data_IF_001071571126
#
_entry.id   IF_001071571126
#
_cell.length_a   1.000
_cell.length_b   1.000
_cell.length_c   1.000
_cell.angle_alpha   90.00
_cell.angle_beta   90.00
_cell.angle_gamma   90.00
#
_symmetry.space_group_name_H-M   'P 1'
#
loop_
_entity.id
_entity.type
_entity.pdbx_description
1 polymer ?
#
# COMPACT_ATOMS: atom_id res chain seq x y z
N UNK A 1 -18.62 -4.65 -23.77
CA UNK A 1 -16.78 -4.76 -23.23
C UNK A 1 -16.13 -4.54 -24.45
N UNK A 2 -15.05 -3.99 -24.48
CA UNK A 2 -13.50 -3.87 -25.79
C UNK A 2 -13.77 -5.02 -26.01
N UNK A 3 -13.05 -5.11 -26.94
CA UNK A 3 -12.22 -6.64 -27.50
C UNK A 3 -11.00 -6.34 -26.80
N UNK A 4 -10.55 -7.14 -26.45
CA UNK A 4 -8.84 -7.89 -26.03
C UNK A 4 -7.87 -6.90 -26.67
N UNK A 5 -7.75 -6.77 -27.93
CA UNK A 5 -7.08 -6.26 -28.61
C UNK A 5 -6.95 -4.48 -28.48
N UNK A 6 -7.74 -4.34 -28.09
CA UNK A 6 -7.87 -2.72 -28.11
C UNK A 6 -7.47 -2.24 -26.25
N UNK A 7 -7.25 -2.39 -25.53
CA UNK A 7 -6.65 -2.23 -24.66
C UNK A 7 -5.05 -1.24 -25.14
N UNK A 8 -5.15 -0.63 -24.63
CA UNK A 8 -3.99 0.53 -24.76
C UNK A 8 -3.61 1.19 -23.32
N UNK A 9 -2.09 0.25 -22.32
CA UNK A 9 -2.01 0.42 -21.28
C UNK A 9 -1.31 1.98 -21.24
N UNK A 10 -1.09 2.78 -22.28
CA UNK A 10 -0.89 4.11 -22.02
C UNK A 10 -1.74 5.13 -22.65
N UNK A 11 -2.84 5.11 -23.08
CA UNK A 11 -4.48 5.54 -23.53
C UNK A 11 -5.30 4.36 -23.37
N UNK A 12 -5.59 4.13 -22.04
CA UNK A 12 -6.70 3.20 -21.68
C UNK A 12 -8.30 3.77 -22.09
N UNK A 13 -8.92 4.75 -22.07
CA UNK A 13 -9.85 5.06 -22.93
C UNK A 13 -10.70 4.86 -21.97
N UNK A 14 -10.41 5.03 -20.53
CA UNK A 14 -11.66 4.54 -19.33
C UNK A 14 -12.84 5.28 -19.42
N UNK A 15 -13.21 6.24 -20.07
CA UNK A 15 -14.21 6.98 -20.48
C UNK A 15 -15.31 6.15 -20.92
N UNK A 16 -15.10 5.57 -22.44
CA UNK A 16 -15.99 4.91 -23.69
C UNK A 16 -15.29 3.28 -22.76
N UNK A 17 -14.91 3.06 -22.34
CA UNK A 17 -14.26 1.55 -22.08
C UNK A 17 -14.12 1.18 -20.91
N UNK A 18 -14.96 0.00 -20.50
CA UNK A 18 -15.05 -1.39 -19.88
C UNK A 18 -13.97 -2.43 -20.40
N UNK A 19 -12.63 -3.32 -19.64
CA UNK A 19 -11.83 -4.16 -19.86
C UNK A 19 -12.04 -5.17 -19.30
N UNK A 20 -11.93 -6.51 -19.91
CA UNK A 20 -11.84 -7.55 -18.95
C UNK A 20 -10.57 -7.57 -18.35
N UNK A 21 -10.39 -8.06 -16.78
CA UNK A 21 -9.04 -7.87 -16.65
C UNK A 21 -7.80 -8.65 -17.27
N UNK A 22 -8.31 -9.57 -17.85
CA UNK A 22 -7.21 -10.59 -18.74
C UNK A 22 -6.39 -9.33 -19.60
N UNK A 23 -6.82 -8.65 -20.97
CA UNK A 23 -5.93 -7.83 -21.09
C UNK A 23 -4.82 -6.60 -20.39
N UNK A 24 -5.46 -6.12 -18.96
CA UNK A 24 -5.03 -5.39 -18.25
C UNK A 24 -3.67 -6.58 -17.43
N UNK A 25 -3.73 -7.67 -17.22
CA UNK A 25 -3.12 -8.39 -16.76
C UNK A 25 -1.26 -8.72 -17.26
N UNK A 26 -1.94 -9.44 -19.09
CA UNK A 26 -0.79 -9.54 -20.28
C UNK A 26 0.05 -7.97 -20.17
N UNK A 27 -0.87 -6.85 -19.73
CA UNK A 27 -0.12 -5.81 -19.98
C UNK A 27 0.77 -5.26 -18.59
N UNK A 28 0.58 -5.92 -18.06
CA UNK A 28 1.22 -5.70 -16.57
C UNK A 28 0.65 -4.68 -16.37
N UNK A 29 -0.69 -3.92 -16.03
CA UNK A 29 -1.61 -2.41 -15.57
C UNK A 29 -1.62 -2.80 -14.46
N UNK A 30 -2.02 -3.82 -13.75
CA UNK A 30 -1.83 -3.38 -12.48
C UNK A 30 -1.11 -3.21 -11.58
N UNK A 31 0.31 -2.77 -11.61
CA UNK A 31 1.36 -1.94 -11.18
C UNK A 31 1.23 -0.63 -11.95
N UNK A 32 2.00 -0.05 -10.81
CA UNK A 32 2.61 1.57 -11.41
C UNK A 32 3.94 1.25 -12.39
N UNK A 33 4.37 2.32 -13.27
CA UNK A 33 5.46 2.10 -13.54
C UNK A 33 6.41 3.66 -12.74
N UNK A 34 8.17 3.25 -13.17
CA UNK A 34 8.37 4.74 -13.06
C UNK A 34 8.12 5.99 -13.08
N UNK A 35 7.16 6.18 -14.49
CA UNK A 35 6.53 7.62 -14.58
C UNK A 35 5.78 7.62 -13.57
N UNK A 36 4.63 6.91 -13.30
CA UNK A 36 3.44 6.88 -12.27
C UNK A 36 4.33 7.23 -10.77
N UNK A 37 5.21 6.72 -10.48
CA UNK A 37 6.28 7.36 -9.40
C UNK A 37 6.83 8.09 -9.41
N UNK A 38 7.29 9.16 -10.12
CA UNK A 38 7.66 10.41 -10.70
C UNK A 38 6.57 11.97 -11.04
N UNK A 39 4.86 10.94 -11.63
CA UNK A 39 3.86 11.74 -11.31
C UNK A 39 3.43 11.98 -9.51
N UNK A 40 3.76 11.26 -8.80
CA UNK A 40 3.23 10.83 -7.41
C UNK A 40 4.07 11.63 -6.62
N UNK A 41 5.74 11.90 -7.23
CA UNK A 41 6.81 12.22 -6.22
C UNK A 41 6.08 13.88 -6.35
N UNK A 42 7.19 14.27 -5.11
CA UNK A 42 6.95 16.12 -4.71
C UNK A 42 5.55 17.12 -5.22
N UNK A 43 4.86 16.32 -4.19
CA UNK A 43 3.08 17.10 -4.63
C UNK A 43 3.20 17.70 -2.74
N UNK A 44 3.75 18.86 -3.02
CA UNK A 44 4.12 19.98 -1.92
C UNK A 44 2.33 19.97 -1.17
N UNK A 45 1.95 19.65 0.13
CA UNK A 45 1.12 19.49 0.65
C UNK A 45 1.04 21.05 1.51
N UNK A 46 0.07 22.05 0.96
CA UNK A 46 0.58 23.07 1.76
C UNK A 46 -0.22 22.98 3.33
N UNK A 47 -1.30 22.36 3.33
CA UNK A 47 -1.80 22.07 4.51
C UNK A 47 -2.22 20.62 4.81
N UNK A 48 -2.24 19.72 5.43
CA UNK A 48 -2.86 18.29 5.99
C UNK A 48 -4.09 18.80 6.57
N UNK A 49 -5.12 17.68 5.81
CA UNK A 49 -6.22 18.17 5.16
C UNK A 49 -6.73 17.16 6.31
N UNK A 50 -5.99 16.40 7.08
CA UNK A 50 -6.58 15.23 8.09
C UNK A 50 -5.68 14.90 9.31
N UNK A 51 -5.48 15.03 9.85
CA UNK A 51 -4.47 14.50 11.29
C UNK A 51 -3.31 15.22 11.53
N UNK A 52 -2.57 14.87 11.71
CA UNK A 52 -1.65 15.55 12.50
C UNK A 52 -0.17 15.40 11.12
N UNK A 53 0.60 16.57 11.04
CA UNK A 53 1.84 16.24 10.27
C UNK A 53 2.49 14.93 10.87
N UNK A 54 3.45 14.66 9.59
CA UNK A 54 4.31 13.71 10.04
C UNK A 54 5.35 13.84 11.12
N UNK A 55 5.58 13.17 12.08
CA UNK A 55 6.33 13.24 13.28
C UNK A 55 7.89 13.80 12.82
N UNK A 56 8.69 14.94 12.71
CA UNK A 56 9.93 14.76 12.93
C UNK A 56 11.20 14.53 14.10
N UNK A 57 12.26 13.44 13.50
CA UNK A 57 12.94 13.28 14.49
C UNK A 57 13.55 14.59 15.40
N UNK A 58 13.15 14.21 16.38
CA UNK A 58 13.89 15.00 17.59
C UNK A 58 15.28 15.95 17.31
N UNK A 59 15.74 16.62 17.83
CA UNK A 59 16.96 17.32 17.77
C UNK A 59 17.81 17.44 18.59
N UNK A 60 17.27 16.85 19.75
CA UNK A 60 18.42 16.72 21.04
C UNK A 60 18.44 14.66 21.07
N UNK A 61 19.74 14.67 20.61
CA UNK A 61 19.69 13.49 20.39
C UNK A 61 19.55 12.16 22.07
N UNK A 62 19.48 12.82 23.03
CA UNK A 62 19.43 12.56 24.60
C UNK A 62 17.57 11.96 24.27
N UNK A 63 17.14 12.32 23.35
CA UNK A 63 15.44 11.82 23.42
C UNK A 63 15.08 10.58 22.42
N UNK A 64 16.86 10.34 21.77
CA UNK A 64 16.39 9.13 20.94
C UNK A 64 16.29 8.15 21.54
N UNK A 65 15.61 6.97 20.86
CA UNK A 65 15.76 5.52 21.51
C UNK A 65 16.65 5.13 20.95
N UNK A 66 17.62 4.62 21.81
CA UNK A 66 18.52 3.19 21.87
C UNK A 66 17.99 2.11 22.07
N UNK A 67 17.40 1.09 21.58
CA UNK A 67 17.11 -0.10 21.60
C UNK A 67 18.57 -0.92 20.92
N UNK A 68 18.36 -2.13 21.96
CA UNK A 68 19.75 -2.95 21.77
C UNK A 68 19.24 -3.95 20.59
N UNK A 69 17.94 -4.19 19.97
CA UNK A 69 17.59 -4.43 18.77
C UNK A 69 16.51 -3.96 18.01
N UNK A 70 16.31 -3.99 17.04
CA UNK A 70 15.93 -3.25 16.15
C UNK A 70 14.27 -4.51 15.80
N UNK A 71 12.91 -4.46 16.26
CA UNK A 71 11.72 -5.33 15.72
C UNK A 71 11.02 -4.63 14.56
N UNK A 72 10.92 -6.14 13.91
CA UNK A 72 10.47 -5.22 12.68
C UNK A 72 9.36 -6.11 12.06
N UNK A 73 7.87 -5.86 11.70
CA UNK A 73 6.98 -6.57 12.06
C UNK A 73 6.61 -6.28 10.60
N UNK A 74 5.56 -6.96 10.28
CA UNK A 74 4.73 -7.13 8.56
C UNK A 74 3.73 -7.73 9.02
N UNK A 75 2.72 -7.03 8.19
CA UNK A 75 1.26 -7.81 8.44
C UNK A 75 0.95 -9.01 7.50
N UNK A 76 0.31 -9.43 6.89
CA UNK A 76 0.26 -10.32 6.40
C UNK A 76 -0.30 -9.74 4.63
N UNK A 77 0.74 -9.21 4.38
CA UNK A 77 0.55 -8.46 2.63
C UNK A 77 -0.33 -9.85 1.54
N UNK A 78 -0.94 -9.24 0.34
CA UNK A 78 -1.61 -10.00 -0.32
C UNK A 78 -0.91 -10.60 -1.61
N UNK A 79 0.42 -10.30 -1.43
CA UNK A 79 1.19 -10.40 -2.01
C UNK A 79 2.08 -11.64 -1.78
N UNK A 80 2.63 -11.80 -0.68
CA UNK A 80 3.07 -12.67 0.17
C UNK A 80 2.57 -13.96 0.47
N UNK A 81 2.33 -14.95 -0.07
CA UNK A 81 1.98 -16.34 0.36
C UNK A 81 3.18 -17.16 1.06
N UNK A 82 3.56 -17.05 2.56
CA UNK A 82 4.55 -17.76 2.97
C UNK A 82 5.74 -17.97 3.29
N UNK A 83 6.15 -16.89 2.70
CA UNK A 83 8.05 -16.79 2.97
C UNK A 83 8.34 -15.00 3.82
N UNK A 84 7.70 -14.75 4.39
CA UNK A 84 7.64 -13.56 4.71
C UNK A 84 9.69 -13.21 5.78
N UNK A 85 9.70 -13.76 6.66
CA UNK A 85 11.09 -13.89 6.74
C UNK A 85 11.79 -14.40 5.95
N UNK A 86 12.25 -15.26 5.19
CA UNK A 86 13.14 -15.79 3.80
C UNK A 86 13.24 -14.09 2.48
N UNK A 87 11.75 -13.63 2.33
CA UNK A 87 11.83 -12.42 1.81
C UNK A 87 12.55 -11.32 2.14
N UNK A 88 11.97 -11.14 3.47
CA UNK A 88 12.78 -9.94 4.04
C UNK A 88 13.89 -9.89 4.40
N UNK A 89 14.77 -11.14 4.55
CA UNK A 89 16.48 -11.20 4.96
C UNK A 89 16.87 -10.59 4.35
N UNK A 90 17.20 -9.94 3.25
CA UNK A 90 17.56 -9.26 2.37
C UNK A 90 17.91 -7.82 3.30
N UNK A 91 17.14 -6.98 3.35
CA UNK A 91 16.61 -6.03 4.19
C UNK A 91 16.57 -5.71 5.80
N UNK A 92 17.11 -7.45 6.38
CA UNK A 92 17.66 -7.14 7.87
C UNK A 92 18.41 -7.22 7.75
N UNK A 93 19.47 -8.04 7.06
CA UNK A 93 21.32 -7.91 6.50
C UNK A 93 21.25 -6.62 6.40
N UNK A 94 20.89 -5.83 5.88
CA UNK A 94 21.33 -4.35 5.50
C UNK A 94 21.07 -3.49 6.72
N UNK A 95 20.13 -3.46 7.26
CA UNK A 95 19.30 -3.25 8.66
C UNK A 95 20.55 -3.33 9.79
N UNK A 96 21.11 -4.38 9.60
CA UNK A 96 22.00 -4.77 10.78
C UNK A 96 23.60 -4.40 10.44
N UNK A 97 23.95 -4.29 9.09
CA UNK A 97 24.90 -4.07 8.71
C UNK A 97 25.21 -2.72 8.95
N UNK A 98 24.05 -2.09 8.55
CA UNK A 98 24.09 -0.12 8.73
C UNK A 98 24.27 0.33 10.20
N UNK A 99 23.34 -0.19 11.02
CA UNK A 99 23.28 -0.13 12.16
C UNK A 99 23.95 -0.79 13.44
N UNK A 100 24.31 -1.69 12.96
CA UNK A 100 25.41 -2.15 14.11
C UNK A 100 24.20 -3.45 15.30
N UNK A 101 23.09 -2.98 14.76
CA UNK A 101 22.03 -3.75 15.58
C UNK A 101 21.06 -4.92 15.36
N UNK A 102 21.18 -6.18 15.99
CA UNK A 102 20.18 -7.49 15.27
C UNK A 102 18.99 -6.87 14.97
N UNK A 103 18.27 -7.82 14.08
CA UNK A 103 16.79 -7.54 13.83
C UNK A 103 15.70 -8.70 14.22
N UNK A 104 14.57 -8.13 15.17
CA UNK A 104 13.75 -9.12 15.33
C UNK A 104 12.81 -9.04 14.68
N UNK A 105 12.20 -10.08 13.70
CA UNK A 105 11.40 -10.03 12.97
C UNK A 105 9.67 -10.70 13.94
N UNK A 106 8.61 -10.10 13.56
CA UNK A 106 7.54 -10.33 14.61
C UNK A 106 6.38 -10.35 13.71
N UNK A 107 5.68 -11.48 12.71
CA UNK A 107 4.76 -10.93 12.14
C UNK A 107 3.26 -11.19 12.97
N UNK A 108 2.70 -10.49 12.25
CA UNK A 108 1.19 -10.08 13.22
C UNK A 108 0.06 -10.75 11.94
N UNK A 109 -1.23 -10.44 12.54
CA UNK A 109 -2.12 -11.11 11.69
C UNK A 109 -2.91 -10.09 11.01
N UNK A 110 -3.04 -8.76 11.04
CA UNK A 110 -3.90 -8.17 10.39
C UNK A 110 -2.87 -6.24 10.57
N UNK A 111 -3.65 -5.76 9.62
CA UNK A 111 -3.38 -4.50 9.72
C UNK A 111 -3.66 -3.25 10.80
N UNK A 112 -4.44 -3.48 11.34
CA UNK A 112 -4.39 -2.77 12.50
C UNK A 112 -3.26 -3.43 13.56
N UNK A 113 -3.25 -4.39 13.91
CA UNK A 113 -2.20 -5.32 14.44
C UNK A 113 -0.65 -4.49 14.20
N UNK A 114 -0.38 -4.14 13.06
CA UNK A 114 0.91 -3.92 13.13
C UNK A 114 0.67 -2.22 13.62
N UNK A 115 -0.35 -1.66 13.22
CA UNK A 115 -0.46 -0.15 14.22
C UNK A 115 0.03 -0.38 15.38
N UNK A 116 -0.83 -1.13 16.27
CA UNK A 116 -0.69 -1.06 17.67
C UNK A 116 0.49 -1.78 18.10
N UNK A 117 1.36 -3.07 17.48
CA UNK A 117 2.69 -3.13 17.21
C UNK A 117 3.45 -1.89 17.76
N UNK A 118 3.52 -0.68 16.73
CA UNK A 118 4.28 0.25 16.74
C UNK A 118 3.98 1.58 18.22
N UNK A 119 2.77 1.50 17.92
CA UNK A 119 2.00 2.18 18.96
C UNK A 119 2.22 2.16 20.47
N UNK A 120 2.18 0.29 20.72
CA UNK A 120 2.68 0.25 21.96
C UNK A 120 4.31 -0.14 22.16
N UNK A 121 5.05 0.25 21.20
CA UNK A 121 6.82 -0.06 21.81
C UNK A 121 6.72 -1.54 21.46
N UNK A 122 5.87 -2.08 20.45
CA UNK A 122 7.06 -3.52 20.56
C UNK A 122 6.97 -3.33 18.87
N UNK A 123 7.44 -2.62 18.35
CA UNK A 123 7.66 -2.60 16.59
C UNK A 123 8.71 -1.17 16.67
N UNK A 124 9.68 -1.15 15.82
CA UNK A 124 10.39 -0.18 15.66
C UNK A 124 10.24 -0.05 14.16
N UNK A 125 10.17 -0.70 13.53
CA UNK A 125 10.12 -0.91 11.80
C UNK A 125 8.95 -1.57 11.67
N UNK A 126 8.00 -1.19 10.51
CA UNK A 126 7.01 -2.13 9.95
C UNK A 126 6.62 -1.71 8.50
N UNK A 127 6.11 -2.71 7.72
CA UNK A 127 6.30 -2.64 6.50
C UNK A 127 4.59 -2.55 6.30
N UNK A 128 3.95 -1.07 6.39
CA UNK A 128 2.67 -0.91 6.25
C UNK A 128 1.81 -1.10 4.58
N UNK A 129 0.55 -1.50 4.54
CA UNK A 129 0.07 -1.02 3.32
C UNK A 129 -0.40 0.27 3.19
N UNK A 130 -0.70 0.47 1.98
CA UNK A 130 -0.68 2.43 1.53
C UNK A 130 -1.77 2.65 2.42
N UNK A 131 -3.18 2.35 2.85
CA UNK A 131 -4.01 2.65 4.01
C UNK A 131 -3.71 2.51 5.32
N UNK A 132 -2.93 1.70 5.55
CA UNK A 132 -2.39 1.54 6.97
C UNK A 132 -1.48 2.93 7.58
N UNK A 133 -0.68 2.93 6.45
CA UNK A 133 0.46 3.94 6.89
C UNK A 133 -0.17 5.05 7.39
N UNK A 134 -1.81 5.54 6.77
CA UNK A 134 -2.23 6.96 7.49
C UNK A 134 -2.67 6.29 9.02
N UNK A 135 -2.91 5.23 9.16
CA UNK A 135 -3.24 5.12 10.51
C UNK A 135 -2.13 4.91 11.36
N UNK A 136 -0.69 4.53 11.11
CA UNK A 136 0.32 4.14 11.29
C UNK A 136 1.23 5.82 11.73
N UNK A 137 0.75 6.76 11.14
CA UNK A 137 1.62 8.33 10.76
C UNK A 137 0.66 8.60 12.27
N UNK A 138 -0.93 8.78 12.11
CA UNK A 138 -1.52 9.47 13.30
C UNK A 138 -1.96 8.67 14.62
N UNK A 139 -2.11 7.51 14.72
CA UNK A 139 -2.22 6.78 15.83
C UNK A 139 -1.02 6.47 16.56
N UNK A 140 -0.03 6.19 15.88
CA UNK A 140 1.59 5.41 16.34
C UNK A 140 2.79 6.51 16.12
N UNK A 141 2.50 7.60 15.42
CA UNK A 141 3.75 8.20 14.93
C UNK A 141 4.95 8.15 13.75
N UNK A 142 4.11 7.38 12.95
CA UNK A 142 4.87 6.39 12.24
C UNK A 142 5.95 7.51 11.37
N UNK A 143 7.02 7.46 11.26
CA UNK A 143 7.73 8.44 9.96
C UNK A 143 8.02 7.43 8.36
N UNK A 144 6.90 7.36 7.60
CA UNK A 144 7.13 7.08 6.48
C UNK A 144 8.58 7.41 5.59
N UNK A 145 9.56 6.31 5.31
CA UNK A 145 10.85 6.63 4.89
C UNK A 145 11.32 6.26 3.75
N UNK A 146 10.82 5.16 3.24
CA UNK A 146 11.12 3.75 2.43
C UNK A 146 9.71 3.51 1.72
N UNK A 147 9.30 3.25 0.59
CA UNK A 147 8.67 2.38 -0.36
C UNK A 147 9.37 1.51 -1.43
N UNK A 148 8.64 0.01 -1.92
CA UNK A 148 9.72 -1.05 -1.98
C UNK A 148 9.20 -0.55 -3.70
N UNK A 149 10.60 -1.00 -4.43
CA UNK A 149 10.10 -0.61 -5.74
C UNK A 149 10.77 -2.66 -6.43
N UNK A 150 10.10 -3.00 -7.41
CA UNK A 150 10.38 -3.79 -8.36
C UNK A 150 11.79 -3.91 -9.09
N UNK A 151 12.56 -4.84 -9.14
CA UNK A 151 13.69 -5.06 -10.18
C UNK A 151 13.48 -3.59 -11.75
N UNK A 152 12.53 -4.28 -12.04
CA UNK A 152 12.01 -4.15 -12.88
C UNK A 152 11.50 -2.66 -12.96
N UNK A 153 11.48 -1.79 -11.90
CA UNK A 153 10.80 -0.86 -11.97
C UNK A 153 9.43 -0.41 -11.65
N UNK A 154 8.72 -1.81 -11.31
CA UNK A 154 7.39 -1.52 -11.25
C UNK A 154 7.22 -1.38 -9.98
N UNK A 155 5.99 -0.55 -9.36
CA UNK A 155 5.85 0.35 -7.94
C UNK A 155 4.27 0.38 -7.50
N UNK A 156 4.01 -0.04 -6.30
CA UNK A 156 2.37 -0.24 -5.94
C UNK A 156 2.17 -1.20 -6.78
N UNK A 157 0.19 -0.52 -6.68
CA UNK A 157 -0.67 -1.34 -7.61
C UNK A 157 -1.47 -0.46 -8.07
N UNK A 158 -2.38 -0.62 -9.00
CA UNK A 158 -3.59 0.25 -9.35
C UNK A 158 -4.59 -0.53 -8.99
N UNK A 159 -6.01 0.55 -8.53
CA UNK A 159 -6.80 0.21 -7.66
C UNK A 159 -8.07 -0.21 -8.94
N UNK A 160 -8.56 -1.27 -8.74
CA UNK A 160 -9.37 -1.67 -10.40
C UNK A 160 -10.48 -1.92 -9.11
N UNK A 161 -12.08 -0.98 -9.29
CA UNK A 161 -13.61 -1.55 -9.52
C UNK A 161 -14.04 -2.34 -10.64
N UNK A 162 -14.34 -3.94 -10.32
CA UNK A 162 -14.22 -4.82 -10.81
C UNK A 162 -15.90 -5.17 -10.61
N UNK A 163 -16.29 -5.74 -12.10
CA UNK A 163 -17.90 -6.28 -11.89
C UNK A 163 -17.79 -7.95 -12.80
N UNK A 164 -18.70 -8.52 -12.55
CA UNK A 164 -18.81 -9.73 -13.55
C UNK A 164 -18.93 -9.66 -15.07
N UNK A 165 -18.38 -10.00 -16.02
CA UNK A 165 -18.33 -9.81 -17.22
C UNK A 165 -19.90 -9.67 -17.59
N UNK A 166 -20.58 -10.52 -17.03
CA UNK A 166 -21.99 -10.19 -17.77
C UNK A 166 -23.06 -9.75 -16.99
N UNK A 167 -22.62 -8.90 -16.34
CA UNK A 167 -23.32 -7.66 -15.39
C UNK A 167 -23.37 -6.44 -16.63
N UNK A 168 -24.28 -6.60 -17.10
CA UNK A 168 -24.90 -5.49 -18.18
C UNK A 168 -25.18 -3.90 -17.73
N UNK A 169 -25.49 -4.36 -16.10
CA UNK A 169 -25.84 -2.75 -15.78
C UNK A 169 -24.79 -2.12 -15.41
N UNK A 170 -23.93 -2.19 -14.80
CA UNK A 170 -21.97 -1.76 -14.31
C UNK A 170 -21.41 -1.44 -15.75
N UNK A 171 -21.67 -0.20 -16.12
CA UNK A 171 -20.96 0.16 -17.53
C UNK A 171 -20.20 1.86 -16.94
N UNK A 172 -20.17 2.03 -15.68
CA UNK A 172 -19.08 2.65 -15.24
C UNK A 172 -18.84 2.88 -13.61
N UNK A 173 -18.05 3.51 -12.63
CA UNK A 173 -18.10 3.77 -11.47
C UNK A 173 -19.00 4.57 -11.20
N UNK A 174 -19.83 5.04 -11.93
CA UNK A 174 -20.88 5.80 -11.24
C UNK A 174 -22.12 4.79 -10.87
N UNK A 175 -22.06 3.45 -11.73
CA UNK A 175 -23.25 2.80 -11.73
C UNK A 175 -22.97 1.54 -10.22
N UNK A 176 -22.13 1.75 -9.53
CA UNK A 176 -21.63 1.59 -8.29
C UNK A 176 -22.51 2.07 -7.17
N UNK A 177 -22.97 2.88 -7.46
CA UNK A 177 -23.50 3.98 -6.77
C UNK A 177 -24.61 3.64 -6.41
N UNK A 178 -25.15 3.12 -7.35
CA UNK A 178 -26.91 2.30 -7.44
C UNK A 178 -27.25 1.73 -6.11
N UNK A 179 -28.45 1.66 -5.45
CA UNK A 179 -28.76 1.03 -4.06
C UNK A 179 -29.15 -0.53 -4.43
N UNK A 180 -29.29 -0.74 -5.88
CA UNK A 180 -29.39 -1.99 -6.12
C UNK A 180 -28.25 -2.63 -6.30
N UNK A 181 -27.16 -2.79 -6.23
CA UNK A 181 -25.46 -2.65 -6.61
C UNK A 181 -24.94 -3.21 -5.36
N UNK A 182 -24.50 -4.72 -5.13
CA UNK A 182 -24.03 -4.86 -4.05
C UNK A 182 -22.52 -5.41 -4.11
N UNK A 183 -21.74 -4.36 -3.34
CA UNK A 183 -20.33 -4.08 -3.41
C UNK A 183 -19.77 -4.99 -2.33
N UNK A 184 -18.78 -5.93 -2.57
CA UNK A 184 -17.62 -6.82 -1.39
C UNK A 184 -16.41 -5.63 -0.97
N UNK A 185 -16.39 -5.67 0.17
CA UNK A 185 -15.16 -5.16 0.41
C UNK A 185 -14.50 -6.02 1.83
N UNK A 186 -12.73 -5.91 1.26
CA UNK A 186 -11.88 -6.35 1.89
C UNK A 186 -12.14 -6.30 3.51
N UNK A 187 -11.63 -5.38 4.05
CA UNK A 187 -11.73 -5.19 5.68
C UNK A 187 -11.31 -3.56 5.95
N UNK A 188 -11.73 -2.87 6.94
CA UNK A 188 -11.94 -1.81 6.76
C UNK A 188 -10.69 -0.88 7.31
N UNK A 189 -9.34 -1.48 7.29
CA UNK A 189 -8.18 -0.18 6.47
C UNK A 189 -7.31 -0.76 5.74
N UNK A 190 -8.20 -1.70 4.63
CA UNK A 190 -7.49 -1.93 3.46
C UNK A 190 -7.58 -0.05 2.69
N UNK A 191 -6.65 0.49 1.68
CA UNK A 191 -7.07 1.44 0.86
C UNK A 191 -7.67 0.86 0.19
N UNK A 192 -7.48 0.01 -1.08
CA UNK A 192 -8.06 -0.52 -2.41
C UNK A 192 -9.48 -1.12 -2.33
N UNK A 193 -9.67 -2.26 -1.25
CA UNK A 193 -10.63 -3.22 -0.79
C UNK A 193 -11.48 -2.17 -0.09
N UNK A 194 -11.25 -0.91 0.48
CA UNK A 194 -12.64 -0.23 1.37
C UNK A 194 -12.33 1.09 1.41
N UNK A 195 -11.18 1.65 1.47
CA UNK A 195 -11.54 3.52 2.02
C UNK A 195 -11.09 4.26 0.83
N UNK A 196 -10.58 3.82 -0.27
CA UNK A 196 -11.10 4.09 -1.32
C UNK A 196 -12.28 3.97 -2.22
N UNK A 197 -12.74 2.64 -2.36
CA UNK A 197 -14.11 3.04 -2.80
C UNK A 197 -15.64 3.24 -1.76
N UNK A 198 -15.00 3.72 -0.88
CA UNK A 198 -15.94 3.98 -0.11
C UNK A 198 -15.80 5.46 0.33
N UNK A 199 -15.01 6.15 0.25
CA UNK A 199 -14.68 8.01 0.19
C UNK A 199 -16.01 8.52 -0.43
#
# INVERSE_FOLDING_TARGET
MAESSAFDAQEPNWEENNYLATPLVDAGYERGGQADLERMGNREVEEVPHGDPVRETPEDESEWLEPDTLVFTESPSEDVQGRYEEDFQAVFDRIEEETGLPVEYNRVNNYAASVEAMRSERAHIANFSTGTTAFAVNLAGAVPFAAGVAPDGAFGYRLFATARADADEIQSVEDFADDDVRMAHAEPASNSGHQAPSA
#
